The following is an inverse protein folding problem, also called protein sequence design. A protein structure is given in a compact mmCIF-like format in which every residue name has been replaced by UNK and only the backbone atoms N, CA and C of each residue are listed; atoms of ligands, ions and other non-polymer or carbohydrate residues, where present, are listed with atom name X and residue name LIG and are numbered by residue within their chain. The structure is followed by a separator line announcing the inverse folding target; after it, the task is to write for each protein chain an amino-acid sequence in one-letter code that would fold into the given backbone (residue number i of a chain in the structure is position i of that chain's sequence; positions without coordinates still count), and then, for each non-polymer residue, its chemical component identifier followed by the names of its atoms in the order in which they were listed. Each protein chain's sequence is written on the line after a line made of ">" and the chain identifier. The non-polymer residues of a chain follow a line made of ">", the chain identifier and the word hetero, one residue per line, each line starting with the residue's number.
data_IF_441691259588
#
_entry.id   IF_441691259588
#
_cell.length_a   1.000
_cell.length_b   1.000
_cell.length_c   1.000
_cell.angle_alpha   90.00
_cell.angle_beta   90.00
_cell.angle_gamma   90.00
#
_symmetry.space_group_name_H-M   'P 1'
#
loop_
_entity.id
_entity.type
_entity.pdbx_description
1 polymer ?
#
# COMPACT_ATOMS: atom_id res chain seq x y z
N UNK A 1 3.09 -10.48 -1.75
CA UNK A 1 3.21 -10.76 -0.24
C UNK A 1 2.45 -9.52 0.54
N UNK A 2 2.46 -9.62 1.86
CA UNK A 2 1.72 -8.96 2.69
C UNK A 2 2.63 -7.77 2.62
N UNK A 3 2.36 -6.45 2.99
CA UNK A 3 3.33 -5.10 3.06
C UNK A 3 2.39 -4.09 3.40
N UNK A 4 2.23 -4.23 5.02
CA UNK A 4 1.69 -2.77 5.86
C UNK A 4 2.65 -2.30 6.65
N UNK A 5 3.94 -2.61 6.27
CA UNK A 5 5.20 -1.98 7.08
C UNK A 5 6.24 -1.65 6.47
N UNK A 6 6.99 -0.68 6.63
CA UNK A 6 8.06 -0.16 6.15
C UNK A 6 9.21 -1.16 6.48
N UNK A 7 9.95 -1.84 6.05
CA UNK A 7 11.17 -3.26 6.99
C UNK A 7 12.69 -1.86 6.55
N UNK A 8 13.19 -2.38 7.42
CA UNK A 8 14.44 -1.48 7.91
C UNK A 8 15.00 -2.30 8.45
N UNK A 9 16.80 -1.87 9.11
CA UNK A 9 17.06 -2.56 9.51
C UNK A 9 16.46 -1.90 11.45
N UNK A 10 16.16 -2.38 12.63
CA UNK A 10 15.67 -2.13 13.35
C UNK A 10 16.56 -2.89 14.35
N UNK A 11 16.60 -2.49 15.82
CA UNK A 11 16.82 -2.97 16.96
C UNK A 11 15.48 -3.28 18.06
N UNK A 12 15.29 -4.59 18.54
CA UNK A 12 15.41 -6.33 17.50
C UNK A 12 15.55 -5.68 15.62
N UNK A 13 16.06 -7.03 15.33
CA UNK A 13 16.01 -7.24 13.92
C UNK A 13 14.31 -7.11 13.17
N UNK A 14 13.87 -6.39 12.20
CA UNK A 14 12.55 -7.03 11.68
C UNK A 14 12.16 -8.46 11.12
N UNK A 15 11.52 -9.07 11.17
CA UNK A 15 11.47 -10.53 11.04
C UNK A 15 10.20 -11.06 10.44
N UNK A 16 9.96 -11.73 9.48
CA UNK A 16 9.07 -12.07 9.35
C UNK A 16 8.45 -12.56 8.09
N UNK A 17 7.55 -13.24 7.15
CA UNK A 17 7.56 -13.81 6.49
C UNK A 17 7.78 -12.60 4.90
N UNK A 18 7.95 -11.39 4.92
CA UNK A 18 7.87 -10.26 4.54
C UNK A 18 9.17 -9.80 3.92
N UNK A 19 10.12 -10.31 5.25
CA UNK A 19 11.25 -10.37 5.65
C UNK A 19 12.33 -11.19 4.50
N UNK A 20 12.13 -12.78 4.72
CA UNK A 20 12.35 -13.63 4.17
C UNK A 20 12.31 -13.25 2.58
N UNK A 21 10.95 -12.66 2.06
CA UNK A 21 10.81 -12.09 0.40
C UNK A 21 11.63 -11.29 0.36
N UNK A 22 12.00 -10.14 0.92
CA UNK A 22 12.87 -9.37 0.44
C UNK A 22 14.50 -10.24 0.33
N UNK A 23 15.08 -10.80 1.13
CA UNK A 23 15.96 -11.68 1.32
C UNK A 23 16.18 -12.50 0.25
N UNK A 24 15.33 -13.19 -0.28
CA UNK A 24 14.98 -14.43 -0.83
C UNK A 24 15.00 -12.99 -2.58
N UNK A 25 14.82 -12.25 -2.61
CA UNK A 25 14.61 -11.01 -4.17
C UNK A 25 15.93 -10.81 -4.14
N UNK A 26 16.52 -10.02 -3.14
CA UNK A 26 17.73 -9.65 -3.54
C UNK A 26 18.88 -10.34 -3.34
N UNK A 27 18.40 -11.68 -2.76
CA UNK A 27 19.79 -13.33 -3.54
C UNK A 27 19.55 -13.46 -4.51
N UNK A 28 18.20 -13.58 -5.20
CA UNK A 28 18.23 -14.04 -6.65
C UNK A 28 18.77 -13.27 -7.82
N UNK A 29 18.57 -11.92 -7.46
CA UNK A 29 18.83 -10.65 -7.84
C UNK A 29 20.82 -10.63 -7.70
N UNK A 30 21.37 -11.36 -6.94
CA UNK A 30 22.82 -11.70 -6.71
C UNK A 30 22.94 -10.15 -5.56
N UNK A 31 22.43 -9.32 -5.55
CA UNK A 31 22.62 -8.66 -4.01
C UNK A 31 23.08 -9.26 -2.48
N UNK A 32 22.14 -10.05 -2.20
CA UNK A 32 22.18 -10.90 -0.94
C UNK A 32 23.02 -12.42 -1.28
N UNK A 33 24.04 -12.14 -0.61
CA UNK A 33 25.31 -13.32 -0.32
C UNK A 33 25.16 -14.55 0.34
N UNK A 34 24.41 -14.23 1.19
CA UNK A 34 23.99 -14.99 2.85
C UNK A 34 23.14 -15.84 2.32
N UNK A 35 23.02 -16.79 3.51
CA UNK A 35 21.56 -17.74 3.68
C UNK A 35 20.67 -16.93 3.98
N UNK A 36 19.46 -16.94 2.92
CA UNK A 36 18.48 -16.43 2.65
C UNK A 36 17.43 -17.02 4.43
N UNK A 37 16.63 -16.27 4.78
CA UNK A 37 16.23 -16.40 6.19
C UNK A 37 14.86 -14.92 6.54
N UNK A 38 14.21 -15.61 7.73
CA UNK A 38 12.88 -14.32 8.00
C UNK A 38 13.73 -13.14 8.36
N UNK A 39 14.73 -12.83 8.49
CA UNK A 39 15.39 -11.43 9.79
C UNK A 39 16.34 -10.70 8.95
N UNK A 40 15.70 -9.57 9.23
CA UNK A 40 16.45 -8.18 8.34
C UNK A 40 17.99 -7.72 8.92
N UNK A 41 18.75 -8.86 8.91
CA UNK A 41 19.92 -8.27 8.78
C UNK A 41 20.65 -7.34 8.52
N UNK A 42 22.05 -6.77 8.90
CA UNK A 42 22.50 -5.58 8.02
C UNK A 42 23.03 -6.10 7.21
N UNK A 43 23.15 -7.18 6.83
CA UNK A 43 23.50 -7.52 5.59
C UNK A 43 22.04 -7.36 4.42
N UNK A 44 21.18 -7.35 4.77
CA UNK A 44 19.98 -7.44 4.22
C UNK A 44 20.01 -5.94 3.99
N UNK A 45 20.10 -4.89 4.53
CA UNK A 45 20.06 -3.61 4.65
C UNK A 45 21.23 -3.13 3.37
N UNK A 46 22.57 -3.45 3.72
CA UNK A 46 23.55 -3.32 2.72
C UNK A 46 23.54 -3.28 1.39
N UNK A 47 22.55 -4.96 0.82
CA UNK A 47 22.45 -5.63 -0.26
C UNK A 47 20.96 -4.62 -0.80
N UNK A 48 20.21 -4.03 -0.20
CA UNK A 48 18.99 -3.20 -0.43
C UNK A 48 19.33 -2.12 -0.93
N UNK A 49 20.00 -1.38 0.16
CA UNK A 49 21.32 -0.21 -0.50
C UNK A 49 21.47 -0.11 -1.82
N UNK A 50 22.25 -1.11 -1.99
CA UNK A 50 23.02 -1.56 -3.40
C UNK A 50 21.98 -1.50 -4.42
N UNK A 51 20.88 -2.44 -4.07
CA UNK A 51 19.77 -2.55 -5.60
C UNK A 51 19.46 -1.06 -5.48
N UNK A 52 18.44 -0.33 -4.59
CA UNK A 52 18.33 0.71 -4.59
C UNK A 52 18.70 2.10 -5.39
N UNK A 53 20.09 1.84 -5.41
CA UNK A 53 20.94 2.52 -5.78
C UNK A 53 21.10 2.60 -7.52
N UNK A 54 21.34 0.94 -7.89
CA UNK A 54 21.38 0.30 -9.12
C UNK A 54 19.93 0.43 -9.49
N UNK A 55 18.80 0.77 -8.67
CA UNK A 55 17.49 1.23 -9.57
C UNK A 55 16.80 2.33 -9.83
N UNK A 56 17.96 3.11 -9.25
CA UNK A 56 18.03 4.54 -9.50
C UNK A 56 16.99 5.72 -8.77
N UNK A 57 16.73 4.55 -7.34
CA UNK A 57 16.06 5.06 -6.57
C UNK A 57 16.71 5.76 -5.25
N UNK A 58 16.43 6.36 -4.27
CA UNK A 58 16.60 6.72 -3.15
C UNK A 58 17.58 5.44 -2.14
N UNK A 59 18.97 5.10 -1.59
CA UNK A 59 19.50 4.10 -1.34
C UNK A 59 19.25 4.64 0.52
N UNK A 60 18.09 4.61 0.41
CA UNK A 60 17.83 4.46 2.34
C UNK A 60 17.82 3.36 3.08
N UNK A 61 17.59 2.60 2.66
CA UNK A 61 17.93 0.61 3.41
C UNK A 61 16.11 0.22 3.50
N UNK A 62 15.05 1.27 3.04
CA UNK A 62 13.90 1.12 3.55
C UNK A 62 12.78 0.23 2.56
N UNK A 63 12.43 -0.64 2.54
CA UNK A 63 11.43 -1.40 1.75
C UNK A 63 10.07 -0.84 1.46
N UNK A 64 9.92 0.07 0.65
CA UNK A 64 8.71 0.87 0.44
C UNK A 64 7.64 0.46 -0.65
N UNK A 65 6.73 0.61 -0.85
CA UNK A 65 5.44 -0.12 -1.78
C UNK A 65 6.21 0.29 -3.16
N UNK A 66 7.32 1.44 -3.37
CA UNK A 66 7.68 1.15 -4.94
C UNK A 66 9.11 0.26 -4.88
N UNK A 67 9.78 0.38 -3.91
CA UNK A 67 10.52 -1.16 -3.68
C UNK A 67 10.25 -2.46 -3.95
N UNK A 68 9.05 -2.23 -3.57
CA UNK A 68 7.72 -4.03 -4.12
C UNK A 68 7.54 -3.86 -5.54
N UNK A 69 7.33 -3.05 -5.93
CA UNK A 69 6.55 -2.93 -7.28
C UNK A 69 7.61 -3.50 -7.68
N UNK A 70 9.32 -2.42 -7.92
CA UNK A 70 10.50 -2.77 -9.26
C UNK A 70 10.79 -3.98 -8.50
N UNK A 71 10.76 -4.80 -7.35
CA UNK A 71 11.57 -6.00 -7.24
C UNK A 71 10.75 -7.28 -7.70
N UNK A 72 9.42 -6.86 -7.44
CA UNK A 72 8.23 -7.77 -7.87
C UNK A 72 7.98 -7.83 -9.52
N UNK A 73 8.72 -6.65 -10.07
CA UNK A 73 8.26 -6.77 -11.54
C UNK A 73 8.85 -7.20 -12.79
N UNK A 74 10.16 -7.35 -12.24
CA UNK A 74 11.19 -8.06 -13.55
C UNK A 74 11.41 -9.46 -13.95
N UNK A 75 9.77 -9.39 -14.70
CA UNK A 75 10.14 -10.77 -15.79
C UNK A 75 8.52 -10.18 -16.64
N UNK A 76 9.07 -9.97 -18.11
CA UNK A 76 7.92 -8.85 -19.03
C UNK A 76 7.02 -9.47 -19.10
N UNK A 77 5.89 -9.14 -20.20
CA UNK A 77 5.37 -9.42 -21.27
C UNK A 77 4.60 -8.47 -22.25
N UNK A 78 4.36 -8.90 -23.29
CA UNK A 78 4.24 -7.49 -24.62
C UNK A 78 2.56 -7.83 -24.68
N UNK A 79 2.38 -7.14 -26.03
CA UNK A 79 1.47 -5.21 -26.47
C UNK A 79 0.20 -6.06 -27.56
N UNK A 80 0.08 -7.36 -27.89
CA UNK A 80 -0.45 -7.32 -28.83
C UNK A 80 -2.20 -8.08 -28.48
N UNK A 81 -2.50 -8.52 -27.11
CA UNK A 81 -4.37 -9.40 -27.16
C UNK A 81 -5.44 -8.52 -26.55
N UNK A 82 -5.83 -7.65 -27.70
CA UNK A 82 -5.91 -6.41 -26.92
C UNK A 82 -8.07 -6.41 -27.03
N UNK A 83 -8.70 -5.47 -26.39
CA UNK A 83 -9.91 -5.25 -26.21
C UNK A 83 -10.82 -6.13 -25.38
N UNK A 84 -11.15 -7.01 -26.21
CA UNK A 84 -12.47 -7.76 -25.22
C UNK A 84 -12.01 -9.03 -24.17
N UNK A 85 -10.91 -9.94 -24.12
CA UNK A 85 -10.47 -10.77 -23.22
C UNK A 85 -10.03 -9.86 -22.31
N UNK A 86 -9.15 -8.90 -22.23
CA UNK A 86 -9.04 -7.77 -21.20
C UNK A 86 -10.18 -7.06 -19.76
N UNK A 87 -11.12 -7.93 -19.81
CA UNK A 87 -11.88 -7.07 -18.43
C UNK A 87 -12.11 -8.77 -17.99
N UNK A 88 -12.16 -8.87 -17.82
CA UNK A 88 -12.58 -10.47 -17.16
C UNK A 88 -10.81 -11.18 -16.44
N UNK A 89 -10.80 -12.27 -15.46
CA UNK A 89 -11.44 -11.37 -14.57
C UNK A 89 -11.34 -9.86 -13.61
N UNK A 90 -12.03 -9.73 -12.96
CA UNK A 90 -12.29 -8.09 -12.80
C UNK A 90 -13.11 -7.93 -11.07
N UNK A 91 -12.62 -7.28 -10.73
CA UNK A 91 -12.82 -6.97 -9.55
C UNK A 91 -13.67 -5.72 -9.42
N UNK A 92 -15.10 -5.25 -8.57
CA UNK A 92 -15.17 -3.95 -7.95
C UNK A 92 -15.71 -4.42 -6.66
N UNK A 93 -15.31 -3.18 -5.95
CA UNK A 93 -15.30 -2.83 -4.28
C UNK A 93 -16.24 -1.31 -4.60
N UNK A 94 -17.60 -1.25 -3.48
CA UNK A 94 -18.37 -0.72 -3.29
C UNK A 94 -18.03 -0.29 -1.79
N UNK A 95 -17.38 1.04 -1.62
CA UNK A 95 -17.28 1.39 -0.38
C UNK A 95 -18.62 1.71 0.53
N UNK A 96 -19.86 2.18 -0.06
CA UNK A 96 -21.36 2.61 -0.06
C UNK A 96 -21.54 1.10 1.02
N UNK A 97 -22.02 0.28 0.06
CA UNK A 97 -22.44 -0.92 0.25
C UNK A 97 -21.63 -2.40 0.87
N UNK A 98 -20.14 -2.00 0.78
CA UNK A 98 -19.06 -2.80 1.60
C UNK A 98 -19.21 -4.17 0.95
N UNK A 99 -19.11 -4.28 -0.19
CA UNK A 99 -19.17 -5.27 -1.13
C UNK A 99 -18.18 -5.14 -2.25
N UNK A 100 -17.77 -6.73 -2.61
CA UNK A 100 -16.41 -6.90 -3.47
C UNK A 100 -17.71 -7.74 -4.38
N UNK A 101 -17.77 -7.39 -5.67
CA UNK A 101 -18.18 -7.89 -6.86
C UNK A 101 -17.03 -8.44 -7.67
N UNK A 102 -17.11 -10.22 -7.67
CA UNK A 102 -15.96 -10.72 -8.53
C UNK A 102 -16.53 -11.31 -9.66
N UNK A 103 -15.97 -10.40 -10.68
CA UNK A 103 -16.66 -10.92 -12.14
C UNK A 103 -15.67 -11.74 -13.16
N UNK A 104 -15.58 -13.06 -13.42
CA UNK A 104 -15.46 -14.10 -14.10
C UNK A 104 -16.15 -14.12 -16.04
N UNK A 105 -16.90 -13.06 -16.24
CA UNK A 105 -17.26 -13.04 -17.48
C UNK A 105 -18.83 -11.96 -16.96
N UNK A 106 -19.18 -11.58 -18.04
CA UNK A 106 -19.58 -10.51 -18.87
C UNK A 106 -21.44 -10.44 -17.51
N UNK A 107 -21.74 -11.82 -17.44
CA UNK A 107 -23.09 -12.30 -16.87
C UNK A 107 -22.91 -13.40 -15.33
N UNK A 108 -21.23 -13.17 -15.41
CA UNK A 108 -21.78 -14.24 -13.96
C UNK A 108 -20.86 -13.37 -12.99
N UNK A 109 -21.38 -12.69 -11.36
CA UNK A 109 -20.97 -11.80 -10.77
C UNK A 109 -20.78 -12.58 -9.07
N UNK A 110 -19.78 -13.09 -8.71
CA UNK A 110 -19.84 -13.35 -7.04
C UNK A 110 -19.75 -12.44 -6.29
N UNK A 111 -20.60 -12.24 -5.12
CA UNK A 111 -20.35 -11.00 -4.59
C UNK A 111 -20.21 -11.41 -3.05
N UNK A 112 -19.33 -10.73 -2.40
CA UNK A 112 -18.46 -10.91 -1.38
C UNK A 112 -18.86 -9.64 -0.42
N UNK A 113 -18.81 -9.74 0.92
CA UNK A 113 -18.96 -8.74 1.94
C UNK A 113 -17.62 -8.35 2.49
N UNK A 114 -17.35 -7.29 2.47
CA UNK A 114 -15.82 -6.34 3.11
C UNK A 114 -15.76 -5.98 3.93
N UNK A 115 -14.82 -6.13 4.78
CA UNK A 115 -14.36 -4.52 5.81
C UNK A 115 -13.41 -3.71 4.67
N UNK A 116 -13.81 -2.01 4.87
CA UNK A 116 -12.77 -1.40 4.02
C UNK A 116 -12.30 -0.53 5.37
N UNK A 117 -11.42 0.42 4.97
CA UNK A 117 -10.68 1.57 5.28
C UNK A 117 -11.82 1.82 6.16
N UNK A 118 -11.18 2.77 7.68
CA UNK A 118 -11.86 3.45 8.07
C UNK A 118 -11.90 4.95 7.92
N UNK A 119 -12.93 5.86 8.51
CA UNK A 119 -13.00 7.12 7.90
C UNK A 119 -11.55 8.03 8.29
N UNK A 120 -10.61 7.30 9.01
CA UNK A 120 -9.17 7.72 9.36
C UNK A 120 -8.17 7.59 8.48
N UNK A 121 -8.58 6.33 7.63
CA UNK A 121 -7.89 5.56 6.82
C UNK A 121 -8.38 4.74 5.96
N UNK A 122 -9.02 5.55 5.13
CA UNK A 122 -9.75 5.12 3.82
C UNK A 122 -9.49 4.30 2.66
N UNK A 123 -10.36 3.19 2.37
CA UNK A 123 -9.80 2.73 0.94
C UNK A 123 -9.95 3.55 -0.19
N UNK A 124 -8.76 3.78 -0.89
CA UNK A 124 -8.68 4.43 -2.28
C UNK A 124 -9.30 4.22 -3.43
N UNK A 125 -10.72 4.96 -3.46
CA UNK A 125 -11.06 4.97 -5.24
C UNK A 125 -10.40 5.14 -5.92
N UNK A 126 -10.62 4.45 -7.29
CA UNK A 126 -10.06 4.62 -8.65
C UNK A 126 -10.47 3.52 -8.99
N UNK A 127 -9.15 3.20 -10.08
CA UNK A 127 -8.64 2.16 -10.86
C UNK A 127 -7.67 1.42 -11.12
N UNK A 128 -7.58 0.25 -9.91
CA UNK A 128 -6.15 -0.39 -9.70
C UNK A 128 -6.19 -1.53 -10.40
N UNK A 129 -4.52 -2.21 -10.30
CA UNK A 129 -4.77 -3.51 -10.49
C UNK A 129 -3.91 -4.25 -9.76
N UNK A 130 -4.23 -5.56 -9.79
CA UNK A 130 -3.53 -6.51 -9.17
C UNK A 130 -1.97 -6.68 -9.37
N UNK A 131 -1.18 -6.66 -8.85
CA UNK A 131 0.63 -6.28 -9.38
C UNK A 131 1.27 -7.11 -8.26
N UNK A 132 0.86 -8.03 -7.10
CA UNK A 132 1.52 -9.16 -6.62
C UNK A 132 0.44 -9.96 -5.65
N UNK A 133 1.14 -11.17 -5.30
CA UNK A 133 -0.18 -12.07 -4.58
C UNK A 133 0.57 -13.23 -3.77
N UNK A 134 -0.19 -13.19 -2.61
CA UNK A 134 0.57 -14.07 -1.64
C UNK A 134 0.07 -15.45 -1.15
N UNK A 135 0.38 -16.41 -1.13
CA UNK A 135 -0.39 -17.51 -0.13
C UNK A 135 -0.45 -17.81 1.17
N UNK A 136 -1.15 -18.06 2.10
CA UNK A 136 -1.14 -18.64 3.27
C UNK A 136 -0.06 -17.17 4.04
N UNK A 137 -0.51 -15.46 4.17
CA UNK A 137 0.59 -15.21 4.69
C UNK A 137 0.64 -14.55 5.86
N UNK A 138 -0.12 -15.18 6.84
CA UNK A 138 -0.75 -15.25 8.06
C UNK A 138 -1.29 -14.38 8.68
N UNK A 139 -1.14 -13.82 10.01
CA UNK A 139 -1.13 -12.57 10.76
C UNK A 139 -3.08 -11.81 10.18
N UNK A 140 -2.65 -10.81 10.46
CA UNK A 140 -4.10 -9.76 10.25
C UNK A 140 -4.37 -9.77 8.31
N UNK A 141 -3.62 -10.77 7.80
CA UNK A 141 -3.36 -10.74 6.68
C UNK A 141 -4.49 -11.82 6.26
N UNK A 142 -5.16 -12.85 6.54
CA UNK A 142 -5.19 -14.40 6.58
C UNK A 142 -4.91 -14.76 5.88
N UNK A 143 -5.65 -16.09 4.92
CA UNK A 143 -5.68 -16.89 4.66
C UNK A 143 -4.51 -16.33 2.63
N UNK A 144 -5.10 -15.60 2.22
CA UNK A 144 -4.41 -15.00 1.06
C UNK A 144 -4.51 -13.44 0.89
N UNK A 145 -3.56 -12.70 0.04
CA UNK A 145 -3.16 -11.57 0.01
C UNK A 145 -2.97 -11.26 -1.63
N UNK A 146 -3.89 -10.26 -2.25
CA UNK A 146 -3.36 -9.76 -3.24
C UNK A 146 -3.18 -7.80 -3.39
N UNK A 147 -1.81 -7.74 -3.86
CA UNK A 147 -1.57 -5.60 -4.17
C UNK A 147 -2.50 -5.45 -5.03
N UNK A 148 -2.82 -4.38 -4.46
CA UNK A 148 -3.42 -3.33 -5.26
C UNK A 148 -2.01 -2.26 -5.83
N UNK A 149 -2.21 -1.83 -7.61
CA UNK A 149 -1.19 -0.84 -7.82
C UNK A 149 -1.30 0.32 -7.40
N UNK A 150 -1.80 0.73 -6.42
CA UNK A 150 -1.34 2.00 -5.57
C UNK A 150 -0.42 2.76 -5.31
N UNK A 151 0.14 3.54 -6.23
CA UNK A 151 1.34 3.98 -5.80
C UNK A 151 1.60 4.31 -4.96
N UNK A 152 0.76 4.51 -3.94
CA UNK A 152 1.07 5.52 -2.65
C UNK A 152 1.14 4.48 -1.47
N UNK A 153 1.05 3.35 -1.51
CA UNK A 153 0.57 2.24 -0.37
C UNK A 153 0.82 1.24 -0.31
N UNK A 154 0.94 0.37 0.73
CA UNK A 154 0.68 -0.99 0.57
C UNK A 154 -1.14 -1.53 0.86
N UNK A 155 -1.37 -1.14 -0.05
CA UNK A 155 -3.23 -1.47 -0.22
C UNK A 155 -3.49 -2.84 -0.97
N UNK A 156 -4.46 -3.84 0.07
CA UNK A 156 -4.42 -4.85 -0.99
C UNK A 156 -5.93 -5.47 -0.52
N UNK A 157 -6.58 -6.66 -1.38
CA UNK A 157 -7.52 -7.49 -0.82
C UNK A 157 -6.80 -8.60 -0.34
N UNK A 158 -7.42 -9.00 1.03
CA UNK A 158 -6.70 -9.82 1.63
C UNK A 158 -7.88 -10.36 2.54
N UNK A 159 -7.60 -11.71 3.79
CA UNK A 159 -8.33 -12.49 3.98
C UNK A 159 -8.11 -11.63 5.69
N UNK A 160 -8.82 -12.73 6.75
CA UNK A 160 -8.39 -11.94 8.00
C UNK A 160 -8.48 -12.64 8.94
N UNK A 161 -7.95 -12.42 9.90
CA UNK A 161 -7.74 -13.21 11.63
C UNK A 161 -9.12 -12.81 12.19
N UNK A 162 -9.68 -11.41 11.76
CA UNK A 162 -10.49 -10.80 12.53
C UNK A 162 -11.57 -11.07 11.86
N UNK A 163 -12.71 -11.83 11.45
CA UNK A 163 -13.47 -12.21 10.78
C UNK A 163 -14.83 -11.08 11.56
N UNK A 164 -15.07 -10.91 12.47
CA UNK A 164 -15.73 -10.00 12.86
C UNK A 164 -16.12 -8.26 12.49
N UNK A 165 -14.95 -8.19 11.86
CA UNK A 165 -14.58 -6.83 10.85
C UNK A 165 -15.05 -6.68 9.62
N UNK A 166 -15.69 -8.04 9.16
CA UNK A 166 -16.22 -8.20 7.72
C UNK A 166 -17.57 -7.19 7.68
N UNK A 167 -17.85 -6.62 6.82
CA UNK A 167 -18.90 -5.22 6.95
C UNK A 167 -19.24 -4.18 7.50
N UNK A 168 -18.08 -4.15 7.83
CA UNK A 168 -17.40 -2.71 8.57
C UNK A 168 -16.79 -1.90 8.16
N UNK A 169 -16.27 -0.32 8.49
CA UNK A 169 -15.33 0.45 8.16
C UNK A 169 -14.14 -0.05 9.66
N UNK A 170 -12.85 -0.51 9.47
CA UNK A 170 -12.21 -1.32 10.14
C UNK A 170 -10.82 -1.77 10.05
N UNK A 171 -10.23 -1.36 8.34
CA UNK A 171 -8.82 -1.77 8.04
C UNK A 171 -8.34 0.14 8.06
N UNK A 172 -6.99 -0.37 8.01
CA UNK A 172 -6.00 0.88 7.46
C UNK A 172 -6.58 1.29 6.05
N UNK A 173 -6.90 0.98 5.62
CA UNK A 173 -7.32 1.36 3.76
C UNK A 173 -7.48 -0.22 2.84
N UNK A 174 -6.83 -0.86 3.46
CA UNK A 174 -6.85 -2.55 2.85
C UNK A 174 -8.75 -3.38 2.77
N UNK A 175 -8.64 -3.77 1.86
CA UNK A 175 -9.97 -4.12 1.64
C UNK A 175 -10.01 -5.91 2.49
N UNK A 176 -10.80 -6.40 3.64
CA UNK A 176 -10.39 -7.66 4.05
C UNK A 176 -11.98 -8.21 3.58
N UNK A 177 -11.81 -9.74 3.61
CA UNK A 177 -12.43 -10.62 3.14
C UNK A 177 -12.32 -11.86 3.99
N UNK A 178 -13.44 -12.53 4.16
CA UNK A 178 -13.39 -14.01 5.01
C UNK A 178 -12.19 -14.46 4.22
N UNK A 179 -11.56 -15.43 5.06
CA UNK A 179 -10.66 -16.24 4.46
C UNK A 179 -11.05 -17.18 3.18
N UNK A 180 -12.01 -17.83 3.46
CA UNK A 180 -12.63 -18.44 2.44
C UNK A 180 -13.04 -17.85 1.37
N UNK A 181 -13.16 -16.92 1.02
CA UNK A 181 -14.18 -16.08 0.43
C UNK A 181 -12.83 -15.38 -0.06
N UNK A 182 -11.71 -15.47 0.13
CA UNK A 182 -10.44 -14.28 -0.69
C UNK A 182 -9.57 -15.97 -1.04
N UNK A 183 -9.72 -16.78 -0.79
CA UNK A 183 -9.51 -18.11 -1.08
C UNK A 183 -10.04 -18.90 -2.97
N UNK A 184 -11.38 -18.22 -2.58
CA UNK A 184 -12.26 -18.84 -3.78
C UNK A 184 -11.96 -17.64 -4.86
N UNK A 185 -11.89 -16.81 -4.46
CA UNK A 185 -11.26 -15.81 -5.70
C UNK A 185 -9.82 -15.59 -5.97
N UNK A 186 -9.05 -16.43 -5.26
CA UNK A 186 -7.35 -15.79 -5.72
C UNK A 186 -6.64 -16.05 -6.79
N UNK A 187 -7.22 -17.82 -7.10
CA UNK A 187 -6.50 -18.51 -8.32
C UNK A 187 -7.16 -18.38 -9.62
N UNK A 188 -8.26 -17.40 -9.27
CA UNK A 188 -8.68 -16.86 -10.48
C UNK A 188 -8.55 -15.51 -10.93
N UNK A 189 -7.71 -14.65 -10.05
CA UNK A 189 -7.10 -13.68 -10.12
C UNK A 189 -5.79 -13.24 -10.55
N UNK A 190 -5.50 -13.68 -11.72
CA UNK A 190 -3.94 -12.50 -12.02
C UNK A 190 -3.42 -12.06 -12.42
N UNK A 191 -2.22 -11.82 -12.22
CA UNK A 191 -1.66 -10.09 -12.21
C UNK A 191 -2.42 -9.38 -13.60
N UNK A 192 -2.40 -8.05 -13.03
CA UNK A 192 -2.78 -7.20 -14.16
C UNK A 192 -4.47 -7.47 -13.97
N UNK A 193 -5.46 -8.18 -13.47
CA UNK A 193 -6.60 -8.18 -13.07
C UNK A 193 -6.71 -6.36 -12.85
N UNK A 194 -7.98 -6.26 -13.11
CA UNK A 194 -8.59 -4.59 -13.13
C UNK A 194 -9.29 -4.69 -11.32
N UNK A 195 -9.18 -3.87 -10.74
CA UNK A 195 -9.86 -3.97 -9.75
C UNK A 195 -10.35 -1.87 -9.90
N UNK A 196 -11.65 -1.98 -9.60
CA UNK A 196 -12.23 -0.55 -9.61
C UNK A 196 -13.34 -0.85 -8.20
N UNK A 197 -12.49 0.54 -7.59
CA UNK A 197 -12.74 1.17 -6.06
C UNK A 197 -14.07 2.41 -6.16
N UNK A 198 -15.87 2.00 -6.07
CA UNK A 198 -16.19 2.99 -6.05
C UNK A 198 -16.95 3.34 -4.87
N UNK A 199 -17.05 4.89 -5.01
CA UNK A 199 -17.96 5.17 -3.71
C UNK A 199 -17.26 6.84 -3.04
N UNK A 200 -17.99 7.30 -2.12
CA UNK A 200 -16.96 7.94 -1.71
C UNK A 200 -16.17 8.19 -0.41
N UNK A 201 -14.94 7.72 -0.99
CA UNK A 201 -13.88 8.13 0.22
C UNK A 201 -13.41 9.62 0.19
N UNK A 202 -13.17 9.80 1.17
CA UNK A 202 -12.84 11.09 1.98
C UNK A 202 -11.09 11.75 1.48
N UNK A 203 -10.27 11.08 0.89
CA UNK A 203 -8.69 10.86 1.57
C UNK A 203 -8.16 10.58 -0.25
N UNK A 204 -9.01 10.58 -1.64
CA UNK A 204 -8.02 10.29 -2.61
C UNK A 204 -7.53 10.70 -3.71
N UNK A 205 -7.71 12.73 -3.55
CA UNK A 205 -7.24 13.51 -4.61
C UNK A 205 -6.21 14.38 -3.83
N UNK A 206 -5.29 14.43 -4.98
CA UNK A 206 -4.05 15.86 -4.40
C UNK A 206 -4.59 16.72 -3.97
N UNK A 207 -4.04 17.01 -2.90
CA UNK A 207 -4.13 18.13 -1.86
C UNK A 207 -3.36 19.32 -2.51
N UNK A 208 -3.90 20.68 -2.60
CA UNK A 208 -3.05 21.59 -2.86
C UNK A 208 -3.83 22.62 -2.47
N UNK A 209 -3.32 23.75 -2.56
CA UNK A 209 -3.62 25.28 -2.33
C UNK A 209 -4.88 25.33 -2.16
N UNK A 210 -5.81 25.72 -1.35
CA UNK A 210 -7.58 25.89 -1.70
C UNK A 210 -8.54 24.92 -1.26
N UNK A 211 -7.96 23.57 -1.41
CA UNK A 211 -8.95 22.49 -1.03
C UNK A 211 -9.21 22.23 0.27
N UNK A 212 -10.46 22.02 0.75
CA UNK A 212 -11.02 21.69 2.02
C UNK A 212 -11.73 20.61 2.25
N UNK A 213 -11.83 20.16 3.68
CA UNK A 213 -12.30 18.29 3.64
C UNK A 213 -11.83 17.88 5.23
N UNK A 214 -12.09 16.85 5.48
CA UNK A 214 -11.44 15.96 6.48
C UNK A 214 -10.11 15.25 5.83
N UNK A 215 -9.75 15.27 4.63
CA UNK A 215 -8.68 14.84 3.99
C UNK A 215 -7.44 15.73 4.52
N UNK A 216 -8.21 16.86 4.16
CA UNK A 216 -7.05 17.82 4.36
C UNK A 216 -6.32 17.85 5.89
N UNK A 217 -8.00 17.89 7.40
CA UNK A 217 -7.65 17.89 8.39
C UNK A 217 -6.11 16.98 9.00
N UNK A 218 -7.00 15.39 8.01
CA UNK A 218 -5.68 14.24 8.57
C UNK A 218 -4.29 14.67 7.77
N UNK A 219 -3.97 15.21 7.24
CA UNK A 219 -2.68 15.85 6.76
C UNK A 219 -2.25 16.78 7.44
N UNK A 220 -3.03 17.51 7.96
CA UNK A 220 -2.98 18.50 9.01
C UNK A 220 -2.34 17.97 10.46
N UNK A 221 -2.93 17.10 10.92
CA UNK A 221 -3.27 16.16 12.57
C UNK A 221 -1.46 15.20 11.96
N UNK A 222 -1.56 14.63 11.21
CA UNK A 222 -0.19 14.30 10.98
C UNK A 222 1.06 14.67 10.70
N UNK A 223 0.93 16.03 10.18
CA UNK A 223 2.44 16.77 9.71
C UNK A 223 2.72 17.66 11.08
N UNK A 224 1.56 17.30 11.84
CA UNK A 224 1.67 17.70 13.28
C UNK A 224 2.43 17.29 13.66
N UNK A 225 1.86 16.38 14.14
CA UNK A 225 2.56 14.75 15.18
C UNK A 225 3.76 14.67 14.52
N UNK A 226 4.23 15.10 13.01
CA UNK A 226 5.88 15.22 13.07
C UNK A 226 6.47 16.43 13.27
N UNK A 227 5.95 17.40 13.58
CA UNK A 227 6.55 18.84 14.14
C UNK A 227 6.55 19.40 12.80
N UNK A 228 6.12 19.35 11.57
CA UNK A 228 5.76 19.97 10.31
C UNK A 228 4.55 21.67 10.76
N UNK A 229 3.63 20.91 11.04
CA UNK A 229 2.15 21.74 11.31
C UNK A 229 2.49 22.51 12.50
N UNK A 230 2.33 23.37 12.62
CA UNK A 230 2.03 23.99 14.27
C UNK A 230 0.70 24.98 14.32
N UNK A 231 -0.39 24.91 13.47
CA UNK A 231 -1.60 25.61 13.25
C UNK A 231 -2.64 24.73 14.11
N UNK A 232 -3.78 25.14 14.19
CA UNK A 232 -5.13 25.07 14.41
C UNK A 232 -5.33 23.90 12.93
N UNK A 233 -5.67 22.93 13.62
CA UNK A 233 -6.64 21.99 12.01
C UNK A 233 -7.63 22.52 12.11
N UNK A 234 -7.96 23.20 10.87
CA UNK A 234 -8.92 23.88 10.55
C UNK A 234 -9.64 23.25 8.89
N UNK A 235 -8.98 22.19 8.78
CA UNK A 235 -9.88 21.43 7.31
C UNK A 235 -9.44 22.36 5.85
N UNK A 236 -8.77 23.42 6.18
CA UNK A 236 -8.31 24.55 4.86
C UNK A 236 -6.72 24.19 4.55
N UNK A 237 -6.96 23.66 3.23
CA UNK A 237 -5.76 24.03 2.59
C UNK A 237 -4.94 25.30 2.30
N UNK A 238 -4.84 26.16 3.63
CA UNK A 238 -3.99 27.18 3.36
C UNK A 238 -2.89 27.54 3.19
N UNK A 239 -1.95 29.17 2.93
CA UNK A 239 -0.85 29.18 2.75
C UNK A 239 0.04 28.35 3.67
N UNK A 240 -0.66 28.19 4.90
CA UNK A 240 0.09 27.50 6.09
C UNK A 240 0.47 26.04 5.95
N UNK A 241 -0.42 25.67 5.36
CA UNK A 241 -0.18 24.19 4.89
C UNK A 241 0.60 23.67 4.20
N UNK A 242 0.46 24.50 3.26
CA UNK A 242 1.48 24.73 1.61
C UNK A 242 2.71 24.72 2.55
N UNK A 243 3.25 25.98 3.10
CA UNK A 243 4.59 25.91 3.65
C UNK A 243 5.08 24.75 4.15
N UNK A 244 4.12 24.29 5.23
CA UNK A 244 4.27 23.65 6.27
C UNK A 244 4.66 21.78 5.01
N UNK A 245 3.70 21.66 3.56
CA UNK A 245 3.99 20.16 3.27
C UNK A 245 5.48 20.62 2.64
N UNK A 246 5.68 22.05 1.53
CA UNK A 246 6.98 22.23 1.46
C UNK A 246 7.78 21.80 2.42
N UNK A 247 8.10 22.28 3.67
CA UNK A 247 9.21 22.20 4.08
C UNK A 247 9.29 20.51 4.84
N UNK A 248 7.93 19.61 4.59
CA UNK A 248 8.26 18.42 4.95
C UNK A 248 8.87 17.34 3.81
N UNK A 249 8.24 17.60 2.34
CA UNK A 249 8.43 17.37 1.02
C UNK A 249 10.08 17.37 1.06
N UNK A 250 10.96 18.48 1.26
CA UNK A 250 12.24 19.43 1.42
C UNK A 250 12.80 18.17 2.43
N UNK A 251 12.42 18.28 3.51
CA UNK A 251 13.11 17.10 4.77
C UNK A 251 13.24 15.64 4.15
N UNK A 252 12.51 15.63 3.33
CA UNK A 252 12.04 13.84 2.77
C UNK A 252 12.80 13.75 1.39
N UNK A 253 13.67 14.51 0.83
CA UNK A 253 14.26 14.63 -0.38
C UNK A 253 12.94 14.43 -1.41
N UNK A 254 11.75 14.37 -1.36
CA UNK A 254 11.19 14.75 -2.23
C UNK A 254 10.81 16.44 -3.09
N UNK A 255 10.53 15.93 -4.13
CA UNK A 255 9.90 17.35 -4.84
C UNK A 255 9.05 18.44 -4.16
N UNK A 256 9.11 19.43 -3.39
CA UNK A 256 9.18 20.52 -2.66
C UNK A 256 8.17 21.04 -3.35
N UNK A 257 6.90 20.89 -3.81
CA UNK A 257 5.63 21.47 -4.72
C UNK A 257 5.01 21.52 -3.87
N UNK A 258 4.39 21.41 -2.92
CA UNK A 258 3.89 21.78 -1.99
C UNK A 258 2.22 21.09 -2.23
N UNK A 259 2.15 20.06 -2.59
CA UNK A 259 1.74 19.51 -3.36
C UNK A 259 1.32 18.33 -2.72
N UNK A 260 -0.05 17.74 -2.03
CA UNK A 260 0.56 16.47 -0.79
C UNK A 260 -0.21 15.05 -1.98
N UNK A 261 0.53 14.66 -2.30
CA UNK A 261 0.67 13.82 -3.73
C UNK A 261 0.56 12.60 -3.12
N UNK A 262 0.86 11.67 -3.81
CA UNK A 262 1.03 9.80 -3.50
C UNK A 262 2.62 10.26 -2.81
N UNK A 263 3.65 10.76 -3.22
CA UNK A 263 5.20 10.51 -2.82
C UNK A 263 5.00 11.05 -1.33
N UNK A 264 4.43 12.32 -1.22
CA UNK A 264 4.11 13.18 -0.05
C UNK A 264 3.30 12.33 1.31
N UNK A 265 2.16 11.42 0.45
CA UNK A 265 1.70 10.32 1.56
C UNK A 265 2.50 9.47 1.85
N UNK A 266 2.75 9.10 1.13
CA UNK A 266 4.22 7.61 1.44
C UNK A 266 4.56 7.94 3.04
N UNK A 267 5.85 9.40 2.37
CA UNK A 267 6.87 9.93 3.42
C UNK A 267 6.23 10.52 4.24
N UNK A 268 4.89 10.81 4.68
CA UNK A 268 4.44 11.08 5.83
C UNK A 268 4.09 9.58 6.46
N UNK A 269 3.43 8.92 6.37
CA UNK A 269 3.26 7.56 6.67
C UNK A 269 4.88 6.79 6.97
N UNK A 270 5.42 6.70 6.41
CA UNK A 270 7.24 6.82 6.31
C UNK A 270 7.30 7.35 7.80
N UNK A 271 7.46 8.92 8.34
CA UNK A 271 7.96 9.29 9.08
C UNK A 271 7.34 9.33 10.47
N UNK A 272 5.83 8.91 9.72
CA UNK A 272 5.03 8.68 11.51
C UNK A 272 5.31 7.05 12.08
N UNK A 273 5.24 6.13 11.01
CA UNK A 273 5.99 4.72 11.78
C UNK A 273 7.20 4.51 11.86
N UNK A 274 8.28 5.46 11.44
CA UNK A 274 9.58 5.53 12.01
C UNK A 274 9.80 6.58 13.32
N UNK A 275 9.29 7.46 13.93
CA UNK A 275 8.59 8.52 15.27
C UNK A 275 8.19 7.21 15.76
N UNK A 276 6.88 6.63 15.34
CA UNK A 276 6.20 5.85 16.72
C UNK A 276 7.16 4.35 16.98
N UNK A 277 7.98 3.95 16.25
CA UNK A 277 8.97 2.50 16.14
C UNK A 277 7.84 1.65 15.79
N UNK A 278 6.77 2.09 14.98
CA UNK A 278 5.80 0.61 14.55
C UNK A 278 6.33 -0.14 13.76
N UNK A 279 6.26 -1.38 14.28
CA UNK A 279 6.85 -2.51 13.51
C UNK A 279 5.78 -3.44 13.07
N UNK A 280 4.53 -2.97 13.59
CA UNK A 280 3.39 -3.84 13.56
C UNK A 280 2.51 -4.16 12.22
N UNK A 281 2.44 -5.36 11.74
CA UNK A 281 1.57 -5.54 10.22
C UNK A 281 0.26 -4.96 10.66
#
# INVERSE_FOLDING_TARGET
>A
MYMSRFLRLTQPNMQGPDVFSINQALHNLGYLRSKVDDIFHAGTDQALRQWQENAGINPDGVVDPDVWCRLGSQGMMTLEHTVLAQRYPAITIDLQSRRLFFFHSLEASRTYPVAIGKRSTPSPPGNWTIVQKAVNPGGPFGARWMCLSVPWGGYGIHGTNNPRSIGRMASHGCIRMYNRDVIAIYDQTPLGTPVYIIGESLTGRLLQQGARGEDVSIVQRRLRTLGYYRYRIDRYFGPRMHESVVRFQQANNLAADGIVGPDTYVAIQKALDMRSNDTEP
#
